data_IF_691333645012
#
_entry.id   IF_691333645012
#
_cell.length_a   1.000
_cell.length_b   1.000
_cell.length_c   1.000
_cell.angle_alpha   90.00
_cell.angle_beta   90.00
_cell.angle_gamma   90.00
#
_symmetry.space_group_name_H-M   'P 1'
#
loop_
_entity.id
_entity.type
_entity.pdbx_description
1 polymer ?
#
# COMPACT_ATOMS: atom_id res chain seq x y z
N UNK A 1 9.01 -26.94 -35.49
CA UNK A 1 8.85 -25.45 -35.40
C UNK A 1 9.13 -25.15 -33.63
N UNK A 2 9.77 -25.60 -33.01
CA UNK A 2 9.64 -25.66 -31.09
C UNK A 2 9.49 -24.63 -30.70
N UNK A 3 8.62 -24.32 -29.87
CA UNK A 3 8.42 -23.78 -29.08
C UNK A 3 9.69 -22.70 -28.02
N UNK A 4 9.92 -21.25 -28.52
CA UNK A 4 10.92 -20.55 -27.93
C UNK A 4 10.22 -19.35 -27.31
N UNK A 5 9.13 -19.77 -27.00
CA UNK A 5 8.59 -18.47 -26.38
C UNK A 5 8.55 -18.39 -25.04
N UNK A 6 8.48 -19.63 -24.26
CA UNK A 6 8.65 -19.99 -22.99
C UNK A 6 9.42 -19.67 -22.00
N UNK A 7 11.17 -19.26 -22.55
CA UNK A 7 12.59 -19.54 -21.91
C UNK A 7 12.77 -18.00 -21.34
N UNK A 8 12.36 -16.67 -22.56
CA UNK A 8 12.52 -15.51 -22.18
C UNK A 8 11.90 -14.82 -21.05
N UNK A 9 10.62 -15.00 -20.90
CA UNK A 9 9.66 -15.19 -19.58
C UNK A 9 10.75 -15.41 -18.30
N UNK A 10 10.45 -16.83 -18.29
CA UNK A 10 11.27 -17.00 -17.37
C UNK A 10 12.53 -16.60 -16.61
N UNK A 11 13.41 -16.39 -17.49
CA UNK A 11 14.94 -15.74 -17.12
C UNK A 11 14.70 -14.19 -16.90
N UNK A 12 13.48 -13.51 -17.05
CA UNK A 12 12.86 -12.05 -15.94
C UNK A 12 12.89 -12.53 -14.63
N UNK A 13 12.54 -13.48 -14.25
CA UNK A 13 11.83 -13.61 -13.26
C UNK A 13 13.20 -13.56 -11.76
N UNK A 14 14.27 -14.05 -12.13
CA UNK A 14 14.89 -14.61 -11.12
C UNK A 14 15.86 -13.56 -10.27
N UNK A 15 15.66 -12.23 -11.20
CA UNK A 15 16.42 -11.06 -10.53
C UNK A 15 16.10 -10.57 -9.07
N UNK A 16 15.30 -10.73 -8.06
CA UNK A 16 14.84 -10.20 -7.04
C UNK A 16 15.71 -11.17 -6.15
N UNK A 17 15.63 -12.44 -6.49
CA UNK A 17 16.02 -13.38 -5.33
C UNK A 17 17.35 -13.32 -4.71
N UNK A 18 17.09 -12.68 -3.40
CA UNK A 18 18.38 -12.99 -2.56
C UNK A 18 19.18 -14.64 -2.54
N UNK A 19 20.39 -14.87 -2.73
CA UNK A 19 20.75 -15.83 -2.45
C UNK A 19 20.26 -16.73 -1.53
N UNK A 20 19.60 -18.46 -1.64
CA UNK A 20 19.24 -19.14 -0.61
C UNK A 20 18.05 -18.83 -0.19
N UNK A 21 16.89 -17.69 -0.93
CA UNK A 21 15.73 -17.86 -0.92
C UNK A 21 14.62 -18.60 -1.64
N UNK A 22 13.96 -19.00 -0.98
CA UNK A 22 12.55 -19.79 -1.52
C UNK A 22 11.40 -19.05 -2.01
N UNK A 23 10.91 -19.69 -2.98
CA UNK A 23 9.76 -19.36 -3.52
C UNK A 23 8.09 -19.80 -3.42
N UNK A 24 7.42 -19.32 -2.72
CA UNK A 24 6.14 -19.55 -2.53
C UNK A 24 4.98 -19.06 -4.20
N UNK A 25 4.54 -20.54 -4.96
CA UNK A 25 3.98 -19.53 -6.08
C UNK A 25 2.12 -19.16 -5.50
N UNK A 26 1.61 -18.66 -6.27
CA UNK A 26 -0.03 -17.96 -6.29
C UNK A 26 -0.13 -17.35 -6.92
N UNK A 27 -1.29 -16.72 -6.88
CA UNK A 27 -1.61 -15.27 -7.28
C UNK A 27 -1.09 -13.92 -6.89
N UNK A 28 -0.46 -14.05 -5.71
CA UNK A 28 0.79 -13.42 -5.08
C UNK A 28 1.99 -13.96 -4.50
N UNK A 29 2.57 -14.23 -5.52
CA UNK A 29 4.09 -14.96 -5.39
C UNK A 29 5.07 -14.18 -3.62
N UNK A 30 5.51 -15.19 -3.16
CA UNK A 30 6.06 -14.63 -2.05
C UNK A 30 7.82 -15.39 -2.28
N UNK A 31 8.58 -14.63 -1.95
CA UNK A 31 10.05 -14.92 -2.04
C UNK A 31 10.06 -14.81 -0.13
N UNK A 32 10.74 -15.74 0.05
CA UNK A 32 11.57 -15.95 1.44
C UNK A 32 12.10 -16.43 1.67
N UNK A 33 12.78 -16.09 3.03
CA UNK A 33 14.67 -16.91 3.47
C UNK A 33 14.05 -18.22 4.35
N UNK A 34 14.47 -19.23 4.66
CA UNK A 34 14.11 -20.73 4.81
C UNK A 34 14.06 -20.49 6.19
N UNK A 35 12.97 -21.39 6.28
CA UNK A 35 12.52 -21.52 7.83
C UNK A 35 11.18 -20.32 8.26
N UNK A 36 11.29 -19.84 6.99
CA UNK A 36 10.04 -18.73 7.66
C UNK A 36 8.76 -19.33 6.25
N UNK A 37 8.52 -20.35 5.58
CA UNK A 37 7.48 -20.72 4.82
C UNK A 37 6.14 -20.77 5.28
N UNK A 38 5.88 -21.02 6.54
CA UNK A 38 4.17 -20.54 6.97
C UNK A 38 3.88 -18.95 7.30
N UNK A 39 4.73 -17.92 7.54
CA UNK A 39 4.74 -16.69 7.33
C UNK A 39 4.91 -16.30 6.10
N UNK A 40 5.22 -16.70 4.87
CA UNK A 40 4.85 -16.24 3.78
C UNK A 40 3.93 -17.09 2.76
N UNK A 41 3.12 -18.06 4.05
CA UNK A 41 1.89 -18.32 3.38
C UNK A 41 1.01 -17.33 3.58
N UNK A 42 1.11 -17.41 5.28
CA UNK A 42 -0.03 -16.18 5.83
C UNK A 42 0.13 -14.57 4.39
N UNK A 43 1.39 -14.12 4.60
CA UNK A 43 1.23 -12.90 3.74
C UNK A 43 0.75 -13.30 1.93
N UNK A 44 0.98 -14.72 1.58
CA UNK A 44 0.39 -14.66 0.21
C UNK A 44 -1.06 -14.50 0.28
N UNK A 45 -1.70 -14.98 1.26
CA UNK A 45 -2.90 -15.45 1.57
C UNK A 45 -3.66 -13.89 1.93
N UNK A 46 -3.03 -13.13 2.99
CA UNK A 46 -3.32 -11.66 3.10
C UNK A 46 -3.72 -10.94 1.97
N UNK A 47 -2.24 -10.81 1.15
CA UNK A 47 -2.00 -10.09 -0.32
C UNK A 47 -3.34 -10.66 -1.39
N UNK A 48 -3.58 -11.88 -1.50
CA UNK A 48 -4.03 -12.33 -2.37
C UNK A 48 -5.83 -11.97 -2.53
N UNK A 49 -6.17 -12.10 -1.35
CA UNK A 49 -7.14 -11.41 -0.50
C UNK A 49 -7.61 -9.59 -1.05
N UNK A 50 -6.05 -8.83 -0.62
CA UNK A 50 -6.36 -7.94 -0.50
C UNK A 50 -6.43 -7.22 -2.41
N UNK A 51 -5.49 -8.54 -2.78
CA UNK A 51 -5.14 -8.00 -4.67
C UNK A 51 -6.48 -8.22 -5.10
N UNK A 52 -7.60 -9.55 -5.08
CA UNK A 52 -8.96 -9.18 -5.56
C UNK A 52 -9.92 -8.10 -5.19
N UNK A 53 -9.83 -8.08 -4.40
CA UNK A 53 -10.52 -6.29 -3.50
C UNK A 53 -10.04 -5.26 -4.09
N UNK A 54 -8.41 -5.19 -4.35
CA UNK A 54 -8.63 -3.60 -5.17
C UNK A 54 -8.84 -3.49 -6.06
N UNK A 55 -8.75 -4.95 -7.17
CA UNK A 55 -8.98 -5.15 -8.67
C UNK A 55 -10.56 -4.41 -8.57
N UNK A 56 -11.36 -5.55 -7.38
CA UNK A 56 -12.55 -5.11 -7.95
C UNK A 56 -13.38 -3.60 -7.52
N UNK A 57 -12.23 -3.34 -6.33
CA UNK A 57 -12.70 -1.37 -6.13
C UNK A 57 -12.46 -0.48 -7.31
N UNK A 58 -11.26 -1.02 -7.64
CA UNK A 58 -10.20 0.01 -8.97
C UNK A 58 -10.87 -0.19 -10.38
N UNK A 59 -11.27 -1.52 -10.58
CA UNK A 59 -12.04 -1.90 -11.62
C UNK A 59 -10.76 -2.64 -13.14
N UNK A 60 -9.32 -2.66 -12.19
CA UNK A 60 -8.57 -2.86 -13.10
C UNK A 60 -7.79 -4.24 -12.39
N UNK A 61 -6.93 -4.75 -13.76
CA UNK A 61 -6.20 -6.45 -13.19
C UNK A 61 -5.39 -5.95 -12.29
N UNK A 62 -5.10 -7.35 -11.50
CA UNK A 62 -3.62 -6.97 -10.56
C UNK A 62 -2.18 -6.80 -11.05
N UNK A 63 -1.70 -5.97 -10.70
CA UNK A 63 -0.29 -5.35 -11.01
C UNK A 63 0.42 -7.24 -11.19
N UNK A 64 1.57 -7.22 -11.98
CA UNK A 64 2.42 -8.02 -11.98
C UNK A 64 3.23 -7.57 -10.86
N UNK A 65 3.64 -8.54 -9.82
CA UNK A 65 4.61 -8.06 -8.47
C UNK A 65 4.78 -9.54 -7.92
N UNK A 66 5.92 -9.41 -7.16
CA UNK A 66 6.46 -9.97 -5.91
C UNK A 66 6.35 -9.69 -4.70
N UNK A 67 6.20 -10.56 -4.12
CA UNK A 67 6.54 -10.01 -2.13
C UNK A 67 7.20 -10.89 -2.21
N UNK A 68 8.53 -9.68 -1.42
CA UNK A 68 10.12 -10.20 -0.84
C UNK A 68 9.74 -10.27 0.67
N UNK A 69 10.02 -11.38 1.07
CA UNK A 69 9.79 -11.63 2.82
C UNK A 69 11.84 -11.49 3.17
N UNK A 70 11.73 -10.54 3.72
CA UNK A 70 13.44 -10.53 4.03
C UNK A 70 13.66 -10.29 5.47
N UNK A 71 14.83 -11.34 5.44
CA UNK A 71 15.23 -11.73 6.55
C UNK A 71 15.93 -10.19 7.80
N UNK A 72 16.25 -10.42 8.87
CA UNK A 72 16.86 -8.86 9.42
C UNK A 72 18.05 -8.43 9.19
N UNK A 73 18.82 -9.46 8.64
CA UNK A 73 20.30 -9.98 8.35
C UNK A 73 20.09 -9.35 6.75
N UNK A 74 19.30 -9.64 6.26
CA UNK A 74 19.55 -9.11 5.12
C UNK A 74 18.92 -8.05 4.51
N UNK A 75 18.51 -7.04 5.55
CA UNK A 75 17.82 -5.94 5.50
C UNK A 75 18.33 -4.61 4.27
N UNK A 76 19.51 -4.77 4.35
CA UNK A 76 20.14 -4.05 3.78
C UNK A 76 20.68 -4.32 2.12
N UNK A 77 20.12 -5.52 1.83
CA UNK A 77 20.30 -5.85 0.55
C UNK A 77 19.04 -5.84 -0.05
N UNK A 78 17.78 -5.79 0.67
CA UNK A 78 16.29 -5.79 0.17
C UNK A 78 16.70 -4.60 -1.08
N UNK A 79 15.79 -4.81 -2.30
CA UNK A 79 16.04 -4.17 -3.25
C UNK A 79 15.28 -2.43 -2.89
N UNK A 80 15.38 -1.33 -3.45
CA UNK A 80 15.49 -0.17 -3.42
C UNK A 80 15.61 0.46 -4.36
N UNK A 81 14.50 1.92 -4.33
CA UNK A 81 15.04 2.88 -4.97
C UNK A 81 16.23 3.89 -4.56
N UNK A 82 16.00 4.33 -3.08
CA UNK A 82 17.04 5.10 -2.38
C UNK A 82 18.18 4.34 -2.21
N UNK A 83 19.37 4.99 -2.46
CA UNK A 83 20.20 4.84 -1.52
C UNK A 83 20.70 4.40 0.04
N UNK A 84 19.26 5.08 0.72
CA UNK A 84 19.47 5.33 2.42
C UNK A 84 18.43 3.89 2.17
N UNK A 85 18.53 2.98 3.21
CA UNK A 85 17.86 1.71 3.33
C UNK A 85 16.59 2.52 4.71
N UNK A 86 15.75 1.94 3.92
CA UNK A 86 13.83 2.07 4.51
C UNK A 86 14.54 1.79 6.03
N UNK A 87 13.93 2.10 7.30
CA UNK A 87 14.02 1.62 8.82
C UNK A 87 13.93 0.36 8.81
N UNK A 88 14.54 -0.19 9.41
CA UNK A 88 14.36 -1.75 9.79
C UNK A 88 12.73 -1.78 10.46
N UNK A 89 12.03 -3.17 9.60
CA UNK A 89 11.21 -3.21 10.18
C UNK A 89 9.37 -2.79 9.30
N UNK A 90 9.58 -1.03 8.70
CA UNK A 90 8.55 -1.17 7.64
C UNK A 90 8.46 -1.90 6.20
N UNK A 91 7.36 -2.36 6.10
CA UNK A 91 7.52 -2.38 5.00
C UNK A 91 7.40 -1.46 3.67
N UNK A 92 7.84 -1.38 2.39
CA UNK A 92 8.02 -0.79 1.21
C UNK A 92 7.60 -1.46 -0.17
N UNK A 93 6.91 -0.49 -0.99
CA UNK A 93 7.37 -1.11 -2.41
C UNK A 93 7.81 -0.49 -3.18
N UNK A 94 8.55 -1.08 -4.10
CA UNK A 94 9.68 -0.96 -4.95
C UNK A 94 9.56 -1.26 -6.52
N UNK A 95 10.00 -0.50 -7.35
CA UNK A 95 10.41 -0.80 -8.88
C UNK A 95 11.83 -1.51 -8.67
N UNK A 96 12.79 -1.10 -8.18
CA UNK A 96 14.02 -1.45 -7.92
C UNK A 96 14.16 -2.94 -8.60
N UNK A 97 13.18 -3.80 -8.12
CA UNK A 97 13.07 -5.36 -8.57
C UNK A 97 12.30 -5.53 -9.69
N UNK A 98 12.67 -6.85 -10.37
CA UNK A 98 11.82 -6.88 -11.50
C UNK A 98 11.21 -8.28 -11.46
N UNK A 99 10.15 -8.76 -11.27
CA UNK A 99 8.86 -7.79 -11.08
C UNK A 99 8.93 -7.02 -10.18
N UNK A 100 8.51 -5.86 -10.07
CA UNK A 100 8.26 -4.89 -8.98
C UNK A 100 7.96 -5.65 -7.64
N UNK A 101 8.31 -5.08 -6.47
CA UNK A 101 7.97 -5.99 -5.32
C UNK A 101 7.46 -4.97 -4.18
N UNK A 102 6.45 -6.02 -3.19
CA UNK A 102 6.33 -5.60 -1.80
C UNK A 102 7.50 -6.20 -1.02
N UNK A 103 8.32 -4.97 -0.45
CA UNK A 103 9.80 -6.04 0.79
C UNK A 103 8.77 -6.01 1.95
N UNK A 104 8.81 -6.94 2.57
CA UNK A 104 8.49 -7.23 3.57
C UNK A 104 9.32 -7.72 4.93
N UNK A 105 9.53 -6.90 5.65
CA UNK A 105 10.43 -7.35 7.04
C UNK A 105 10.27 -8.32 7.71
N UNK A 106 11.11 -9.30 8.05
CA UNK A 106 11.17 -10.52 9.17
C UNK A 106 9.85 -10.54 10.10
N UNK A 107 10.27 -9.42 11.00
CA UNK A 107 9.63 -8.73 11.84
C UNK A 107 8.25 -8.26 11.66
N UNK A 108 7.62 -7.77 10.75
CA UNK A 108 6.18 -7.44 10.82
C UNK A 108 5.49 -8.83 10.69
N UNK A 109 5.58 -10.26 10.12
CA UNK A 109 5.37 -11.31 10.18
C UNK A 109 5.34 -11.92 11.81
N UNK A 110 5.58 -10.84 12.46
CA UNK A 110 4.93 -11.07 13.95
C UNK A 110 3.93 -10.26 14.09
N UNK A 111 3.34 -9.37 13.65
CA UNK A 111 2.32 -8.90 13.88
C UNK A 111 0.75 -9.15 12.88
N UNK A 112 0.86 -10.73 12.40
CA UNK A 112 0.09 -11.61 11.69
C UNK A 112 -0.40 -12.29 13.41
N UNK A 113 -0.17 -12.27 14.40
CA UNK A 113 -0.56 -12.94 15.98
C UNK A 113 -2.23 -11.77 16.18
N UNK A 114 -2.79 -12.65 16.86
CA UNK A 114 -4.10 -12.10 16.97
C UNK A 114 -4.76 -10.71 17.32
N UNK A 115 -3.56 -10.09 18.26
CA UNK A 115 -3.47 -8.83 18.39
C UNK A 115 -3.27 -7.91 17.56
N UNK A 116 -2.56 -8.21 16.66
CA UNK A 116 -1.51 -7.33 15.63
C UNK A 116 -2.31 -7.83 14.07
N UNK A 117 -3.14 -8.81 13.78
CA UNK A 117 -2.84 -9.28 12.26
C UNK A 117 -3.68 -8.12 11.79
N UNK A 118 -5.06 -7.63 12.05
CA UNK A 118 -5.23 -6.20 11.60
C UNK A 118 -4.39 -4.97 11.51
N UNK A 119 -3.35 -4.78 11.80
CA UNK A 119 -2.33 -3.66 11.48
C UNK A 119 -1.75 -4.23 10.52
N UNK A 120 -1.25 -5.23 10.91
CA UNK A 120 -0.29 -6.53 9.36
C UNK A 120 -0.77 -6.63 8.22
N UNK A 121 -2.42 -7.28 8.34
CA UNK A 121 -2.94 -6.56 7.03
C UNK A 121 -2.94 -5.48 6.09
N UNK A 122 -3.72 -4.48 7.51
CA UNK A 122 -4.04 -2.95 6.88
C UNK A 122 -2.21 -2.36 5.78
N UNK A 123 -1.29 -3.01 6.52
CA UNK A 123 0.00 -2.08 6.06
C UNK A 123 0.21 -2.66 4.65
N UNK A 124 0.08 -4.37 5.06
CA UNK A 124 -0.14 -5.16 3.56
C UNK A 124 -0.70 -4.55 2.34
N UNK A 125 -2.32 -4.21 2.83
CA UNK A 125 -3.08 -3.70 1.79
C UNK A 125 -2.65 -2.02 1.59
N UNK A 126 -1.62 -1.37 2.39
CA UNK A 126 -1.68 -0.07 1.97
C UNK A 126 -0.46 0.02 0.77
N UNK A 127 0.89 -0.54 1.35
CA UNK A 127 1.47 -1.11 -0.04
C UNK A 127 1.38 -1.98 -1.26
N UNK A 128 0.27 -2.83 -1.34
CA UNK A 128 0.46 -3.34 -2.54
C UNK A 128 -1.21 -1.96 -2.81
N UNK A 129 -1.99 -0.99 -2.30
CA UNK A 129 -2.39 0.03 -3.29
C UNK A 129 -1.43 0.80 -4.02
N UNK A 130 -0.52 0.86 -3.55
CA UNK A 130 0.51 1.72 -4.01
C UNK A 130 1.10 1.28 -5.54
N UNK A 131 1.11 -0.12 -5.45
CA UNK A 131 1.09 -0.93 -6.24
C UNK A 131 0.13 -0.68 -7.80
N UNK A 132 -0.88 -0.79 -7.36
CA UNK A 132 -2.18 -0.98 -7.77
C UNK A 132 -2.37 0.77 -8.29
N UNK A 133 -1.99 2.06 -7.47
CA UNK A 133 -2.08 3.21 -8.10
C UNK A 133 -0.69 3.04 -8.88
N UNK A 134 0.06 2.78 -9.16
CA UNK A 134 1.27 2.83 -9.92
C UNK A 134 1.16 2.78 -11.26
N UNK A 135 0.46 3.65 -12.14
CA UNK A 135 0.82 4.14 -13.52
C UNK A 135 1.60 4.66 -14.14
N UNK A 136 2.73 4.65 -15.14
CA UNK A 136 3.37 5.34 -15.79
C UNK A 136 3.27 6.47 -16.82
N UNK A 137 3.24 7.85 -16.97
CA UNK A 137 3.61 8.29 -16.15
C UNK A 137 2.88 8.90 -14.70
N UNK A 138 3.88 8.67 -13.55
CA UNK A 138 3.17 9.08 -12.16
C UNK A 138 2.96 11.01 -12.19
N UNK A 139 2.16 11.06 -12.19
CA UNK A 139 1.95 12.79 -11.79
C UNK A 139 2.23 12.50 -10.19
N UNK A 140 2.98 13.63 -10.47
CA UNK A 140 3.68 14.28 -9.13
C UNK A 140 2.59 15.00 -8.09
N UNK A 141 1.78 14.40 -7.26
CA UNK A 141 0.82 14.46 -6.11
C UNK A 141 1.61 15.22 -4.97
N UNK A 142 0.54 15.94 -4.12
CA UNK A 142 1.35 16.44 -3.00
C UNK A 142 1.89 14.91 -1.79
N UNK A 143 2.00 14.64 -0.88
CA UNK A 143 2.33 13.77 -0.31
C UNK A 143 1.44 13.39 0.72
N UNK A 144 0.82 14.37 0.86
CA UNK A 144 -0.88 13.83 1.52
C UNK A 144 -1.64 13.20 1.22
N UNK A 145 -2.10 13.21 -0.54
CA UNK A 145 -2.70 12.56 -1.38
C UNK A 145 -2.28 11.50 -1.64
N UNK A 146 -0.99 10.83 -1.41
CA UNK A 146 -0.51 10.18 -2.38
C UNK A 146 -0.62 8.75 -1.32
N UNK A 147 -0.70 9.28 0.18
CA UNK A 147 -0.44 8.35 1.24
C UNK A 147 -2.20 8.09 1.48
N UNK A 148 -2.82 9.58 1.66
CA UNK A 148 -4.47 9.08 1.73
C UNK A 148 -5.10 7.91 0.86
N UNK A 149 -4.49 7.97 -0.58
CA UNK A 149 -5.59 7.26 -1.38
C UNK A 149 -5.04 5.82 -0.99
N UNK A 150 -3.49 5.29 -0.69
CA UNK A 150 -3.31 4.12 -0.35
C UNK A 150 -4.17 3.79 1.39
N UNK A 151 -4.32 4.65 1.80
CA UNK A 151 -4.82 4.63 3.24
C UNK A 151 -6.42 4.48 2.75
N UNK A 152 -7.18 5.19 2.17
CA UNK A 152 -8.58 4.62 2.25
C UNK A 152 -9.15 3.55 1.06
N UNK A 153 -8.04 2.91 0.25
CA UNK A 153 -8.08 1.76 -0.39
C UNK A 153 -8.07 0.78 0.44
N UNK A 154 -6.92 0.65 1.57
CA UNK A 154 -6.25 -0.92 2.77
C UNK A 154 -8.06 -0.66 3.89
N UNK A 155 -8.59 0.97 4.15
CA UNK A 155 -9.69 0.90 4.93
C UNK A 155 -11.06 -0.11 3.88
N UNK A 156 -11.35 0.35 2.71
CA UNK A 156 -12.14 -0.65 1.70
C UNK A 156 -12.09 -2.32 1.68
N UNK A 157 -10.45 -2.66 1.62
CA UNK A 157 -10.31 -4.11 1.67
C UNK A 157 -10.95 -4.41 2.89
N UNK A 158 -10.44 -3.68 4.32
CA UNK A 158 -10.66 -4.25 5.38
C UNK A 158 -12.17 -4.66 5.84
N UNK A 159 -12.59 -3.08 5.01
CA UNK A 159 -14.23 -3.46 5.14
C UNK A 159 -14.97 -4.87 4.58
N UNK A 160 -13.97 -5.04 3.43
CA UNK A 160 -15.03 -5.85 2.75
C UNK A 160 -14.69 -7.62 2.97
N UNK A 161 -13.63 -7.58 3.60
CA UNK A 161 -12.55 -8.92 4.36
C UNK A 161 -13.39 -9.15 5.46
N UNK A 162 -13.81 -8.23 6.48
CA UNK A 162 -14.66 -8.25 7.33
C UNK A 162 -13.54 -7.73 8.64
N UNK A 163 -12.61 -7.54 8.25
CA UNK A 163 -11.56 -7.08 9.42
C UNK A 163 -12.20 -6.18 10.19
N UNK A 164 -11.96 -5.89 11.57
CA UNK A 164 -12.66 -5.28 12.41
C UNK A 164 -11.68 -3.48 12.74
N UNK A 165 -12.17 -2.74 11.64
CA UNK A 165 -11.24 -1.99 11.52
C UNK A 165 -11.63 -0.70 13.02
N UNK A 166 -13.05 -0.38 13.09
CA UNK A 166 -13.13 0.20 14.35
C UNK A 166 -12.41 0.21 15.59
N UNK A 167 -11.97 -0.76 16.00
CA UNK A 167 -11.17 -1.24 16.87
C UNK A 167 -9.41 -1.27 17.06
N UNK A 168 -8.92 -1.18 15.73
CA UNK A 168 -8.05 -0.22 15.05
C UNK A 168 -7.47 0.83 15.47
N UNK A 169 -8.98 1.64 14.73
CA UNK A 169 -8.82 2.92 14.82
C UNK A 169 -8.99 3.65 16.34
N UNK A 170 -9.58 2.69 16.86
CA UNK A 170 -9.72 3.11 18.68
C UNK A 170 -8.43 3.24 19.19
N UNK A 171 -7.69 1.88 18.94
CA UNK A 171 -6.34 2.05 19.70
C UNK A 171 -5.26 2.80 19.52
N UNK A 172 -5.48 3.82 17.91
CA UNK A 172 -4.57 4.11 17.37
C UNK A 172 -4.90 5.75 17.73
N UNK A 173 -3.57 6.66 18.72
CA UNK A 173 -2.92 7.68 19.23
C UNK A 173 -3.16 8.83 17.79
N UNK A 174 -4.05 9.33 18.06
CA UNK A 174 -3.98 10.72 17.31
C UNK A 174 -3.88 11.74 17.90
N UNK A 175 -2.54 12.14 17.80
CA UNK A 175 -1.86 13.56 18.15
C UNK A 175 -2.83 14.72 18.12
N UNK A 176 -3.43 15.53 18.90
CA UNK A 176 -4.02 16.63 18.54
C UNK A 176 -2.81 17.83 17.23
N UNK A 177 -3.14 18.43 16.48
CA UNK A 177 -2.60 19.52 15.75
C UNK A 177 -1.85 18.61 14.33
N UNK A 178 -1.90 17.35 14.20
CA UNK A 178 -1.74 16.73 12.81
C UNK A 178 -2.41 17.21 12.00
N UNK A 179 -1.78 17.66 10.72
CA UNK A 179 -2.64 17.84 9.63
C UNK A 179 -1.83 17.42 8.10
N UNK A 180 -2.70 16.60 7.21
CA UNK A 180 -2.24 16.16 6.34
C UNK A 180 -0.99 16.92 5.48
N UNK A 181 -1.11 18.28 5.04
CA UNK A 181 -0.09 19.14 4.64
C UNK A 181 1.10 19.17 5.84
N UNK A 182 1.17 18.56 6.93
CA UNK A 182 2.04 18.49 7.61
C UNK A 182 3.25 17.39 7.27
N UNK A 183 2.64 16.47 6.48
CA UNK A 183 3.48 15.29 5.85
C UNK A 183 4.58 15.91 5.23
N UNK A 184 6.09 14.84 5.44
CA UNK A 184 7.30 15.18 5.07
C UNK A 184 7.97 16.39 6.33
N UNK A 185 7.46 16.88 7.61
CA UNK A 185 7.89 17.61 8.65
C UNK A 185 8.54 16.69 9.35
N UNK A 186 7.51 15.58 9.75
CA UNK A 186 7.89 14.70 10.56
C UNK A 186 9.08 13.74 10.28
N UNK A 187 9.99 13.90 10.24
CA UNK A 187 11.16 12.90 10.22
C UNK A 187 11.36 11.84 10.83
N UNK A 188 10.81 11.97 12.23
CA UNK A 188 11.06 10.47 13.13
C UNK A 188 9.83 9.86 12.84
N UNK A 189 10.12 8.42 13.17
CA UNK A 189 8.96 7.30 13.53
C UNK A 189 7.61 7.57 14.39
N UNK A 190 7.50 8.05 15.04
CA UNK A 190 6.28 8.63 15.97
C UNK A 190 5.52 9.48 15.24
N UNK A 191 5.91 10.57 14.43
CA UNK A 191 5.10 11.68 13.68
C UNK A 191 4.54 10.57 12.44
N UNK A 192 5.72 9.90 11.58
CA UNK A 192 5.12 8.73 10.69
C UNK A 192 4.29 8.26 10.78
N UNK A 193 4.14 7.50 12.07
CA UNK A 193 2.72 6.67 12.53
C UNK A 193 1.63 7.07 13.00
N UNK A 194 1.94 8.50 13.36
CA UNK A 194 0.54 9.02 13.67
C UNK A 194 0.10 9.52 12.48
N UNK A 195 0.65 10.14 11.95
CA UNK A 195 0.56 10.89 10.06
C UNK A 195 -0.03 9.57 9.46
N UNK A 196 0.41 8.19 9.61
CA UNK A 196 -0.41 7.46 8.60
C UNK A 196 -1.61 6.90 9.39
N UNK A 197 -1.96 6.80 10.67
CA UNK A 197 -3.17 6.68 11.52
C UNK A 197 -3.69 7.69 11.38
N UNK A 198 -3.54 8.93 10.83
CA UNK A 198 -4.30 10.06 10.42
C UNK A 198 -5.35 10.12 9.41
N UNK A 199 -4.43 9.65 7.98
CA UNK A 199 -5.03 8.89 7.09
C UNK A 199 -6.03 8.09 6.65
N UNK A 200 -5.61 6.77 7.41
CA UNK A 200 -6.71 5.88 7.56
C UNK A 200 -7.74 6.18 8.17
N UNK A 201 -7.86 7.06 9.38
CA UNK A 201 -9.20 7.80 9.89
C UNK A 201 -9.68 8.42 8.51
N UNK A 202 -9.62 9.17 8.26
CA UNK A 202 -9.72 9.64 7.07
C UNK A 202 -10.08 9.19 6.09
N UNK A 203 -9.44 8.06 5.65
CA UNK A 203 -9.60 7.51 4.80
C UNK A 203 -11.16 6.31 5.06
N UNK A 204 -10.79 5.92 6.16
CA UNK A 204 -12.06 4.95 6.44
C UNK A 204 -13.37 6.11 7.03
N UNK A 205 -13.39 7.05 7.16
CA UNK A 205 -14.57 8.17 7.26
C UNK A 205 -14.88 8.34 5.79
N UNK A 206 -14.00 8.67 4.70
CA UNK A 206 -14.62 8.53 3.67
C UNK A 206 -15.38 7.88 2.70
N UNK A 207 -14.54 6.11 2.62
CA UNK A 207 -15.29 5.31 2.40
C UNK A 207 -16.76 4.68 3.16
N UNK A 208 -16.86 5.27 4.76
CA UNK A 208 -18.23 5.09 5.55
C UNK A 208 -19.10 5.80 4.87
N UNK A 209 -18.75 7.66 4.66
CA UNK A 209 -20.01 8.31 4.54
C UNK A 209 -20.36 8.53 3.01
N UNK A 210 -19.60 8.22 1.80
CA UNK A 210 -19.27 8.17 0.33
C UNK A 210 -19.37 6.94 -0.56
N UNK A 211 -19.52 6.04 0.38
CA UNK A 211 -19.04 4.53 -0.25
C UNK A 211 -17.71 4.20 -0.91
N UNK A 212 -17.16 3.35 -1.47
CA UNK A 212 -15.87 2.73 -2.12
C UNK A 212 -15.49 3.04 -3.35
N UNK A 213 -16.92 3.79 -4.32
CA UNK A 213 -17.18 4.24 -5.46
C UNK A 213 -16.28 5.73 -6.06
N UNK A 214 -15.76 6.05 -4.89
CA UNK A 214 -14.92 7.09 -5.15
C UNK A 214 -13.79 7.15 -5.16
N UNK A 215 -12.69 6.25 -4.37
CA UNK A 215 -11.50 5.45 -4.91
C UNK A 215 -11.34 5.24 -6.92
N UNK A 216 -12.02 4.35 -7.08
CA UNK A 216 -11.90 4.51 -8.61
C UNK A 216 -12.25 5.78 -9.14
N UNK A 217 -13.32 6.67 -9.17
CA UNK A 217 -13.21 7.69 -9.68
C UNK A 217 -12.05 8.31 -9.35
N UNK A 218 -11.67 8.64 -8.55
CA UNK A 218 -10.06 9.46 -7.86
C UNK A 218 -9.07 8.80 -8.38
N UNK A 219 -8.76 7.27 -8.37
CA UNK A 219 -7.67 7.06 -9.14
C UNK A 219 -7.73 7.33 -10.50
N UNK A 220 -8.94 7.05 -11.36
CA UNK A 220 -8.59 7.43 -12.72
C UNK A 220 -8.28 8.53 -12.94
N UNK A 221 -9.01 9.17 -12.23
CA UNK A 221 -8.90 10.76 -12.68
C UNK A 221 -7.17 11.30 -12.12
N UNK A 222 -6.24 10.62 -11.03
CA UNK A 222 -4.87 10.40 -11.12
C UNK A 222 -4.50 10.01 -12.35
N UNK A 223 -4.55 9.04 -12.72
CA UNK A 223 -3.91 8.34 -14.38
C UNK A 223 -4.52 9.53 -15.60
N UNK A 224 -5.13 9.90 -15.25
CA UNK A 224 -5.48 11.06 -15.98
C UNK A 224 -4.53 12.38 -16.18
N UNK A 225 -3.43 12.58 -14.90
CA UNK A 225 -3.02 13.70 -14.57
C UNK A 225 -1.76 12.86 -15.17
N UNK A 226 -0.98 14.33 -16.14
CA UNK A 226 0.00 14.11 -16.77
C UNK A 226 1.14 15.10 -16.01
N UNK A 227 0.60 16.21 -15.56
CA UNK A 227 1.46 17.03 -15.19
C UNK A 227 1.41 17.18 -13.29
N UNK A 228 2.38 17.93 -12.71
CA UNK A 228 2.23 17.78 -11.48
C UNK A 228 0.90 18.60 -10.70
N UNK A 229 0.47 18.02 -9.31
CA UNK A 229 -0.95 18.09 -9.40
C UNK A 229 -0.41 18.59 -8.01
N UNK A 230 -0.86 20.36 -8.40
CA UNK A 230 -0.86 20.93 -7.05
C UNK A 230 -1.71 20.91 -5.83
N UNK A 231 -1.21 21.54 -4.63
CA UNK A 231 -2.49 21.71 -3.32
C UNK A 231 -3.91 21.81 -3.92
N UNK A 232 -4.17 22.80 -4.34
CA UNK A 232 -5.71 23.30 -4.70
C UNK A 232 -6.28 22.22 -5.82
N UNK A 233 -5.39 21.56 -6.43
CA UNK A 233 -5.75 20.68 -7.52
C UNK A 233 -6.29 19.18 -6.99
N UNK A 234 -5.45 18.48 -6.16
CA UNK A 234 -5.22 17.76 -5.43
C UNK A 234 -6.56 17.54 -4.38
N UNK A 235 -7.01 19.01 -3.74
CA UNK A 235 -8.71 18.94 -2.72
C UNK A 235 -9.46 18.94 -3.65
N UNK A 236 -9.60 19.60 -5.06
CA UNK A 236 -10.91 19.36 -6.18
C UNK A 236 -10.87 18.30 -6.72
N UNK A 237 -9.52 17.10 -6.60
CA UNK A 237 -9.66 15.61 -7.26
C UNK A 237 -10.40 15.20 -6.35
N UNK A 238 -10.07 15.19 -5.14
CA UNK A 238 -10.37 14.73 -3.84
C UNK A 238 -12.46 14.80 -3.77
N UNK A 239 -12.61 16.13 -4.19
CA UNK A 239 -14.21 16.48 -3.63
C UNK A 239 -14.92 16.25 -4.49
N UNK A 240 -13.84 16.18 -6.06
CA UNK A 240 -15.27 15.71 -7.03
C UNK A 240 -15.10 14.12 -7.60
N UNK A 241 -13.73 13.78 -6.80
CA UNK A 241 -14.52 12.14 -6.67
C UNK A 241 -15.11 11.88 -5.61
N UNK A 242 -15.42 12.21 -4.64
CA UNK A 242 -16.11 12.21 -3.22
C UNK A 242 -18.01 12.42 -3.79
N UNK A 243 -18.22 13.30 -4.79
CA UNK A 243 -19.06 14.10 -5.37
C UNK A 243 -20.25 14.39 -4.67
N UNK A 244 -21.39 14.70 -4.50
CA UNK A 244 -22.69 15.42 -3.83
C UNK A 244 -21.65 15.45 -2.73
N UNK A 245 -21.87 16.99 -1.48
CA UNK A 245 -21.01 17.31 -0.61
C UNK A 245 -20.03 16.82 -0.22
N UNK A 246 -18.95 16.10 -0.88
CA UNK A 246 -17.32 16.06 -1.21
C UNK A 246 -17.09 17.61 -0.55
N UNK A 247 -17.05 18.61 -1.35
CA UNK A 247 -16.38 19.97 -1.21
C UNK A 247 -16.73 20.56 0.44
N UNK A 248 -18.14 20.27 0.92
CA UNK A 248 -18.38 20.25 2.21
C UNK A 248 -17.79 19.38 3.12
N UNK A 249 -17.61 18.44 3.15
CA UNK A 249 -17.00 17.17 4.10
C UNK A 249 -15.57 17.79 4.16
N UNK A 250 -14.55 18.07 3.03
CA UNK A 250 -13.54 18.42 2.66
C UNK A 250 -13.37 20.13 4.28
N UNK A 251 -14.56 20.83 3.27
CA UNK A 251 -13.82 21.95 4.32
C UNK A 251 -14.56 22.00 6.24
N UNK A 252 -15.05 20.86 6.35
CA UNK A 252 -15.56 19.94 7.75
C UNK A 252 -13.99 19.23 8.63
N UNK A 253 -13.02 19.49 7.56
CA UNK A 253 -11.85 18.44 8.15
C UNK A 253 -10.34 19.60 7.50
N UNK A 254 -10.55 20.22 8.99
CA UNK A 254 -8.93 20.97 9.25
C UNK A 254 -7.54 20.12 9.24
N UNK A 255 -7.53 18.87 9.36
CA UNK A 255 -6.58 18.03 9.33
C UNK A 255 -6.02 17.56 7.36
N UNK A 256 -7.01 18.38 6.48
CA UNK A 256 -6.61 18.13 5.19
C UNK A 256 -6.16 19.32 4.64
#
# INVERSE_FOLDING_TARGET
MGNVAGSAVEERREAAVLPGYERLGGAAPVVYPPGLRERAAEARDVLAAGSAALSEILGVEPPDLEALLVADADWGRAPRENERPYPPGLPYFTRAARPPALVLPETLSSVFRPRTAATGALVLWHELAHAFLLREPLPRTPAWLRELVPQALSAAVARRTGLLLERHLEMIDREPGFTARSFGRHADANGQMAFQNLLLALGDAAVEEFGEGFLRALAHELWEETDVVGEERAQALLADSLGPGGREWLASRPEI
#
